data_IF_900863774177
#
_entry.id   IF_900863774177
#
_cell.length_a   1.000
_cell.length_b   1.000
_cell.length_c   1.000
_cell.angle_alpha   90.00
_cell.angle_beta   90.00
_cell.angle_gamma   90.00
#
_symmetry.space_group_name_H-M   'P 1'
#
loop_
_entity.id
_entity.type
_entity.pdbx_description
1 polymer ?
#
# COMPACT_ATOMS: atom_id res chain seq x y z
N UNK A 1 0.76 18.56 -21.51
CA UNK A 1 -0.62 18.33 -20.65
C UNK A 1 -1.68 18.00 -22.02
N UNK A 2 -2.24 18.91 -22.41
CA UNK A 2 -3.29 18.77 -23.46
C UNK A 2 -3.12 18.07 -24.46
N UNK A 3 -1.98 18.21 -25.09
CA UNK A 3 -1.89 17.48 -25.98
C UNK A 3 -2.03 15.43 -25.81
N UNK A 4 -1.32 14.94 -24.88
CA UNK A 4 -1.28 14.00 -24.19
C UNK A 4 -3.15 13.62 -23.74
N UNK A 5 -3.35 14.46 -23.01
CA UNK A 5 -4.62 14.50 -23.18
C UNK A 5 -5.63 13.95 -24.20
N UNK A 6 -5.59 14.75 -24.70
CA UNK A 6 -6.14 14.40 -26.54
C UNK A 6 -5.98 13.12 -26.79
N UNK A 7 -4.54 12.70 -27.13
CA UNK A 7 -4.39 11.25 -27.67
C UNK A 7 -4.72 9.90 -26.41
N UNK A 8 -5.16 10.44 -25.22
CA UNK A 8 -5.86 9.07 -24.55
C UNK A 8 -7.38 9.35 -24.71
N UNK A 9 -8.08 10.25 -25.83
CA UNK A 9 -9.35 10.66 -25.56
C UNK A 9 -10.51 11.18 -24.80
N UNK A 10 -9.30 12.23 -23.90
CA UNK A 10 -9.96 12.88 -23.12
C UNK A 10 -10.61 14.43 -23.63
N UNK A 11 -11.31 14.61 -23.04
CA UNK A 11 -12.37 16.30 -23.41
C UNK A 11 -10.94 16.80 -22.38
N UNK A 12 -10.84 18.08 -23.48
CA UNK A 12 -10.17 19.30 -22.94
C UNK A 12 -10.08 20.72 -23.08
N UNK A 13 -10.84 21.03 -21.86
CA UNK A 13 -11.53 22.28 -22.03
C UNK A 13 -10.46 23.48 -21.52
N UNK A 14 -10.52 24.50 -22.58
CA UNK A 14 -9.32 25.56 -22.02
C UNK A 14 -10.13 26.94 -21.24
N UNK A 15 -10.00 26.72 -20.07
CA UNK A 15 -10.59 28.24 -19.10
C UNK A 15 -9.85 28.72 -18.53
N UNK A 16 -10.72 30.07 -17.43
CA UNK A 16 -9.24 31.06 -17.11
C UNK A 16 -9.40 30.42 -15.78
N UNK A 17 -7.93 31.45 -15.19
CA UNK A 17 -7.41 30.96 -13.67
C UNK A 17 -8.63 30.77 -12.67
N UNK A 18 -9.77 31.52 -12.45
CA UNK A 18 -10.81 32.25 -11.87
C UNK A 18 -11.65 30.54 -11.92
N UNK A 19 -11.72 30.32 -13.11
CA UNK A 19 -12.84 29.23 -13.44
C UNK A 19 -12.34 27.78 -12.85
N UNK A 20 -10.92 27.69 -12.82
CA UNK A 20 -10.52 26.56 -12.42
C UNK A 20 -9.94 26.85 -10.94
N UNK A 21 -9.74 27.94 -9.97
CA UNK A 21 -9.57 28.26 -9.06
C UNK A 21 -11.16 27.25 -8.24
N UNK A 22 -12.69 27.63 -8.87
CA UNK A 22 -13.71 27.59 -8.24
C UNK A 22 -14.11 26.04 -8.26
N UNK A 23 -13.24 25.81 -8.83
CA UNK A 23 -13.18 23.99 -9.30
C UNK A 23 -12.78 22.92 -8.15
N UNK A 24 -11.24 23.77 -8.11
CA UNK A 24 -10.60 22.97 -7.11
C UNK A 24 -10.47 23.30 -5.68
N UNK A 25 -9.92 22.01 -5.28
CA UNK A 25 -10.52 21.87 -4.27
C UNK A 25 -9.17 22.66 -2.83
N UNK A 26 -8.45 23.36 -3.85
CA UNK A 26 -7.06 24.31 -2.51
C UNK A 26 -6.50 24.70 -4.38
N UNK A 27 -5.08 25.23 -3.35
CA UNK A 27 -4.56 26.55 -4.27
C UNK A 27 -3.13 25.93 -5.40
N UNK A 28 -3.32 24.68 -4.96
CA UNK A 28 -1.50 24.13 -5.51
C UNK A 28 -2.13 23.44 -7.05
N UNK A 29 -3.26 23.46 -8.00
CA UNK A 29 -3.46 23.01 -9.21
C UNK A 29 -2.56 23.39 -10.06
N UNK A 30 -1.41 24.10 -10.20
CA UNK A 30 -0.98 24.28 -11.27
C UNK A 30 -1.56 25.17 -12.36
N UNK A 31 -2.90 25.15 -12.30
CA UNK A 31 -3.74 25.49 -13.72
C UNK A 31 -4.16 24.33 -14.54
N UNK A 32 -4.17 23.44 -14.04
CA UNK A 32 -4.91 21.93 -14.16
C UNK A 32 -5.32 21.12 -13.88
N UNK A 33 -6.53 21.08 -13.88
CA UNK A 33 -7.79 20.10 -13.16
C UNK A 33 -7.93 18.98 -14.17
N UNK A 34 -7.80 17.66 -13.52
CA UNK A 34 -8.73 16.34 -14.07
C UNK A 34 -10.07 15.85 -13.53
N UNK A 35 -11.23 15.94 -13.91
CA UNK A 35 -12.16 15.38 -13.78
C UNK A 35 -12.13 13.83 -13.67
N UNK A 36 -12.39 13.39 -12.58
CA UNK A 36 -12.51 11.60 -13.27
C UNK A 36 -13.54 11.11 -12.39
N UNK A 37 -13.96 9.61 -12.49
CA UNK A 37 -15.02 8.87 -11.63
C UNK A 37 -14.31 8.65 -10.40
N UNK A 38 -14.80 8.34 -9.46
CA UNK A 38 -14.00 7.80 -8.44
C UNK A 38 -13.38 6.64 -8.50
N UNK A 39 -12.25 6.05 -7.91
CA UNK A 39 -11.55 5.08 -8.06
C UNK A 39 -12.05 3.55 -7.39
N UNK A 40 -12.74 2.58 -8.60
CA UNK A 40 -13.33 1.56 -7.78
C UNK A 40 -12.27 0.25 -7.12
N UNK A 41 -12.21 0.09 -5.85
CA UNK A 41 -11.06 -1.14 -5.43
C UNK A 41 -11.85 -2.31 -5.49
N UNK A 42 -11.53 -3.31 -6.48
CA UNK A 42 -11.91 -4.43 -6.42
C UNK A 42 -11.62 -5.13 -5.19
N UNK A 43 -12.35 -6.57 -4.53
CA UNK A 43 -12.60 -7.11 -3.64
C UNK A 43 -11.12 -7.98 -3.83
N UNK A 44 -10.37 -8.51 -2.94
CA UNK A 44 -9.29 -9.44 -3.19
C UNK A 44 -9.61 -10.93 -2.98
N UNK A 45 -10.78 -11.04 -2.83
CA UNK A 45 -11.63 -12.65 -3.04
C UNK A 45 -11.87 -12.83 -4.58
N UNK A 46 -11.94 -11.75 -5.23
CA UNK A 46 -12.25 -11.84 -6.69
C UNK A 46 -11.04 -11.72 -7.45
N UNK A 47 -9.88 -11.73 -6.99
CA UNK A 47 -8.58 -11.25 -7.67
C UNK A 47 -7.76 -12.93 -7.55
N UNK A 48 -6.80 -13.03 -8.76
CA UNK A 48 -6.07 -14.06 -8.26
C UNK A 48 -4.63 -13.42 -8.41
N UNK A 49 -3.65 -12.56 -7.23
CA UNK A 49 -2.67 -12.11 -7.38
C UNK A 49 -1.72 -13.31 -6.83
N UNK A 50 -0.53 -13.00 -7.26
CA UNK A 50 0.76 -13.88 -6.99
C UNK A 50 2.03 -12.79 -6.67
N UNK A 51 2.73 -13.68 -5.76
CA UNK A 51 3.92 -12.71 -5.77
C UNK A 51 4.13 -11.93 -4.27
N UNK A 52 4.69 -10.70 -4.37
CA UNK A 52 4.91 -10.33 -3.14
C UNK A 52 3.50 -9.26 -3.04
N UNK A 53 2.67 -9.46 -1.90
CA UNK A 53 1.54 -8.62 -1.51
C UNK A 53 2.02 -8.16 -0.07
N UNK A 54 1.31 -6.90 0.27
CA UNK A 54 1.04 -6.57 1.50
C UNK A 54 -0.05 -5.78 2.07
N UNK A 55 -0.44 -6.99 3.04
CA UNK A 55 -2.04 -5.76 3.71
C UNK A 55 -1.20 -5.16 4.89
N UNK A 56 -1.85 -4.00 5.03
CA UNK A 56 -1.90 -2.80 5.84
C UNK A 56 -2.78 -2.53 6.57
N UNK A 57 -2.61 -3.13 7.91
CA UNK A 57 -3.89 -2.66 8.81
C UNK A 57 -3.62 -1.21 9.77
N UNK A 58 -4.71 -0.82 9.87
CA UNK A 58 -4.53 0.84 10.87
C UNK A 58 -4.55 2.12 10.64
N UNK A 59 -4.20 2.11 9.16
CA UNK A 59 -3.80 3.05 8.77
C UNK A 59 -4.76 4.11 8.37
N UNK A 60 -5.37 5.02 9.08
CA UNK A 60 -6.60 5.86 9.14
C UNK A 60 -6.00 7.57 8.28
N UNK A 61 -4.19 7.69 8.12
CA UNK A 61 -3.96 9.33 7.83
C UNK A 61 -3.55 8.52 6.42
N UNK A 62 -4.47 9.86 5.47
CA UNK A 62 -4.43 9.62 3.85
C UNK A 62 -2.98 9.57 3.24
N UNK A 63 -2.01 10.81 3.97
CA UNK A 63 -0.92 10.88 4.11
C UNK A 63 -0.02 9.87 3.63
N UNK A 64 -0.04 9.09 5.01
CA UNK A 64 0.54 7.39 5.61
C UNK A 64 0.07 6.69 4.46
N UNK A 65 -0.87 6.85 4.07
CA UNK A 65 -1.60 5.86 3.04
C UNK A 65 -0.54 5.83 1.37
N UNK A 66 -0.66 7.22 1.17
CA UNK A 66 -0.46 7.68 0.12
C UNK A 66 1.56 7.67 -0.37
N UNK A 67 2.04 7.54 1.03
CA UNK A 67 3.38 7.74 1.22
C UNK A 67 3.84 5.57 1.10
N UNK A 68 2.79 4.98 1.84
CA UNK A 68 2.97 3.61 1.37
C UNK A 68 2.87 2.97 0.53
N UNK A 69 1.89 3.59 -0.50
CA UNK A 69 1.79 3.17 -1.70
C UNK A 69 2.58 3.58 -2.74
N UNK A 70 3.19 4.77 -2.53
CA UNK A 70 4.37 4.71 -3.36
C UNK A 70 5.48 3.84 -2.93
N UNK A 71 5.93 3.74 -1.93
CA UNK A 71 7.22 3.14 -1.29
C UNK A 71 7.18 1.48 -1.44
N UNK A 72 5.50 1.03 -1.81
CA UNK A 72 5.89 -0.41 -2.03
C UNK A 72 5.68 -0.50 -3.94
N UNK A 73 5.10 0.35 -4.80
CA UNK A 73 5.16 0.58 -5.81
C UNK A 73 6.53 0.64 -6.45
N UNK A 74 7.42 1.12 -5.42
CA UNK A 74 8.62 1.87 -6.11
C UNK A 74 9.59 0.33 -5.34
N UNK A 75 8.98 -0.05 -4.85
CA UNK A 75 10.19 -1.28 -3.91
C UNK A 75 9.32 -2.60 -4.86
N UNK A 76 8.62 -2.66 -6.18
CA UNK A 76 8.10 -4.14 -6.65
C UNK A 76 6.88 -4.92 -5.76
N UNK A 77 6.62 -3.98 -5.05
CA UNK A 77 5.25 -4.46 -4.37
C UNK A 77 4.04 -5.14 -5.55
N UNK A 78 3.44 -6.62 -5.45
CA UNK A 78 2.69 -7.17 -6.79
C UNK A 78 1.16 -6.00 -6.01
N UNK A 79 0.51 -6.21 -5.05
CA UNK A 79 -0.27 -5.53 -4.40
C UNK A 79 -0.32 -5.09 -3.28
N UNK A 80 -0.91 -4.07 -3.27
CA UNK A 80 -1.82 -3.40 -1.50
C UNK A 80 -2.67 -3.87 -1.18
N UNK A 81 -3.54 -4.77 0.06
CA UNK A 81 -4.12 -5.22 0.64
C UNK A 81 -4.74 -3.98 1.82
N UNK A 82 -5.59 -3.75 1.62
CA UNK A 82 -6.59 -2.67 2.61
C UNK A 82 -7.64 -3.40 3.18
N UNK A 83 -8.23 -3.05 4.57
CA UNK A 83 -9.54 -3.25 5.27
C UNK A 83 -10.37 -2.24 4.18
N UNK A 84 -11.22 -2.37 4.31
CA UNK A 84 -12.64 -2.03 3.48
C UNK A 84 -13.01 -0.74 4.39
N UNK A 85 -12.63 0.32 3.26
CA UNK A 85 -12.97 1.81 4.05
C UNK A 85 -12.92 2.59 2.77
N UNK A 86 -13.93 3.53 3.08
CA UNK A 86 -14.08 4.45 1.83
C UNK A 86 -12.63 5.83 1.95
N UNK A 87 -11.91 5.81 0.88
CA UNK A 87 -11.16 6.86 0.58
C UNK A 87 -11.05 7.59 -0.09
N UNK A 88 -12.38 8.25 -0.72
CA UNK A 88 -13.13 9.07 -1.57
C UNK A 88 -12.82 10.55 -1.32
N UNK A 89 -13.05 10.90 -0.40
CA UNK A 89 -13.22 11.78 0.86
C UNK A 89 -11.79 12.68 0.59
N UNK A 90 -11.11 11.85 0.81
CA UNK A 90 -9.17 12.07 0.43
C UNK A 90 -8.03 11.59 -0.43
N UNK A 91 -9.00 11.48 -1.55
CA UNK A 91 -8.18 10.44 -2.72
C UNK A 91 -7.27 11.71 -3.59
N UNK A 92 -7.50 12.82 -3.45
CA UNK A 92 -6.27 14.05 -3.84
C UNK A 92 -5.24 13.96 -3.22
N UNK A 93 -5.47 13.89 -1.77
CA UNK A 93 -4.67 13.69 -0.66
C UNK A 93 -3.71 13.14 -0.91
N UNK A 94 -4.02 11.30 -1.27
CA UNK A 94 -3.66 10.70 -1.42
C UNK A 94 -2.58 10.01 -2.93
N UNK A 95 -2.85 10.42 -3.55
CA UNK A 95 -2.31 11.05 -5.20
C UNK A 95 -1.67 12.04 -4.89
N UNK A 96 -1.26 12.79 -4.36
CA UNK A 96 -0.53 13.61 -4.16
C UNK A 96 0.96 13.19 -3.07
N UNK A 97 0.46 12.24 -2.00
CA UNK A 97 1.44 11.89 -1.40
C UNK A 97 2.10 10.71 -1.98
N UNK A 98 1.67 10.30 -2.62
CA UNK A 98 1.70 8.72 -3.58
C UNK A 98 2.81 9.41 -4.98
N UNK A 99 2.81 10.80 -5.24
CA UNK A 99 3.11 11.00 -6.41
C UNK A 99 2.68 10.21 -7.99
N UNK A 100 1.36 9.86 -7.14
CA UNK A 100 0.78 9.06 -8.24
C UNK A 100 0.69 7.67 -8.42
N UNK A 101 1.17 6.95 -7.53
CA UNK A 101 1.66 5.53 -7.64
C UNK A 101 0.44 4.44 -7.09
N UNK A 102 -0.72 5.66 -6.19
CA UNK A 102 -1.12 5.11 -5.83
C UNK A 102 -2.41 4.52 -7.20
N UNK A 103 -2.49 5.27 -7.76
CA UNK A 103 -3.18 4.56 -9.26
C UNK A 103 -2.23 3.47 -10.24
N UNK A 104 -1.12 3.27 -9.88
CA UNK A 104 -0.34 2.33 -10.61
C UNK A 104 -0.19 0.87 -9.62
N UNK A 105 -0.33 1.26 -8.59
CA UNK A 105 -0.14 -0.26 -7.46
C UNK A 105 -1.68 -0.55 -7.47
N UNK A 106 -2.07 -1.79 -8.03
CA UNK A 106 -2.96 -3.02 -7.79
C UNK A 106 -3.53 -3.13 -6.35
N UNK A 107 -4.47 -2.35 -6.23
CA UNK A 107 -5.23 -2.55 -4.85
C UNK A 107 -6.18 -3.14 -4.37
N UNK A 108 -6.46 -3.98 -3.33
CA UNK A 108 -7.83 -4.92 -3.20
C UNK A 108 -8.46 -4.58 -1.66
N UNK A 109 -9.51 -4.49 -1.73
CA UNK A 109 -10.19 -4.66 -0.48
C UNK A 109 -10.32 -5.94 0.08
N UNK A 110 -10.51 -6.08 1.77
CA UNK A 110 -10.94 -7.32 2.42
C UNK A 110 -11.65 -6.50 3.47
N UNK A 111 -13.43 -7.24 3.77
CA UNK A 111 -13.71 -6.59 4.61
C UNK A 111 -13.75 -7.34 6.20
N UNK A 112 -12.98 -8.34 6.02
CA UNK A 112 -12.52 -8.82 7.50
C UNK A 112 -11.18 -9.43 7.15
N UNK A 113 -10.47 -9.58 8.41
CA UNK A 113 -8.95 -10.42 8.54
C UNK A 113 -9.28 -11.71 8.25
N UNK A 114 -10.41 -12.34 8.58
CA UNK A 114 -10.79 -13.79 8.61
C UNK A 114 -10.58 -13.99 7.04
N UNK A 115 -11.57 -13.21 5.64
CA UNK A 115 -11.10 -12.80 4.43
C UNK A 115 -9.92 -13.44 4.33
N UNK A 116 -8.91 -11.98 4.60
CA UNK A 116 -7.53 -12.28 4.15
C UNK A 116 -7.35 -13.49 4.44
N UNK A 117 -7.10 -13.96 5.33
CA UNK A 117 -6.59 -15.62 6.03
C UNK A 117 -6.93 -16.37 5.27
N UNK A 118 -8.28 -16.80 5.11
CA UNK A 118 -8.82 -17.73 3.95
C UNK A 118 -8.68 -17.63 3.08
N UNK A 119 -8.15 -16.07 2.05
CA UNK A 119 -7.47 -15.90 0.72
C UNK A 119 -6.57 -16.20 0.51
N UNK A 120 -5.45 -15.97 1.80
CA UNK A 120 -4.12 -16.86 1.61
C UNK A 120 -4.47 -18.36 1.48
N UNK A 121 -4.70 -18.46 2.58
CA UNK A 121 -4.11 -20.35 2.69
C UNK A 121 -5.68 -20.95 1.29
N UNK A 122 -6.16 -20.83 0.61
CA UNK A 122 -7.03 -21.13 -0.84
C UNK A 122 -5.74 -20.88 -1.42
N UNK A 123 -5.11 -19.95 -1.67
CA UNK A 123 -3.87 -19.53 -2.64
C UNK A 123 -2.71 -19.74 -2.45
N UNK A 124 -2.86 -20.65 -0.79
CA UNK A 124 -0.98 -21.11 -0.58
C UNK A 124 0.02 -20.03 -0.50
N UNK A 125 -0.52 -18.90 -0.22
CA UNK A 125 -0.15 -17.51 0.06
C UNK A 125 0.66 -17.61 1.86
N UNK A 126 1.85 -17.83 2.46
CA UNK A 126 1.81 -17.78 3.44
C UNK A 126 2.33 -16.55 4.17
N UNK A 127 1.49 -16.10 5.31
CA UNK A 127 1.23 -14.76 5.86
C UNK A 127 2.61 -14.98 6.89
N UNK A 128 3.00 -13.78 6.46
CA UNK A 128 4.24 -12.97 7.54
C UNK A 128 3.80 -11.52 8.14
N UNK A 129 4.24 -11.37 9.60
CA UNK A 129 3.71 -10.36 10.13
C UNK A 129 4.88 -9.92 10.64
N UNK A 130 5.04 -8.50 10.33
CA UNK A 130 5.80 -7.65 11.09
C UNK A 130 5.11 -7.41 12.25
N UNK A 131 5.88 -8.34 12.93
CA UNK A 131 5.79 -8.37 14.40
C UNK A 131 7.03 -8.56 15.52
N UNK A 132 6.99 -8.31 16.79
CA UNK A 132 7.92 -8.29 17.77
C UNK A 132 8.17 -9.61 18.17
N UNK A 133 6.86 -10.47 18.80
CA UNK A 133 6.95 -11.56 19.26
C UNK A 133 7.74 -12.59 18.54
N UNK A 134 8.18 -13.41 19.12
CA UNK A 134 8.89 -15.16 18.42
C UNK A 134 9.08 -14.85 17.04
N UNK A 135 9.68 -13.74 16.58
CA UNK A 135 10.39 -13.31 15.51
C UNK A 135 11.40 -13.12 15.00
N UNK A 136 11.77 -13.36 14.05
CA UNK A 136 13.10 -13.78 13.23
C UNK A 136 13.97 -12.25 12.49
N UNK A 137 14.98 -11.92 12.66
CA UNK A 137 15.03 -10.36 12.54
C UNK A 137 15.09 -10.74 10.96
N UNK A 138 14.66 -9.12 10.17
CA UNK A 138 14.54 -9.28 8.91
C UNK A 138 15.68 -9.12 8.10
N UNK A 139 16.40 -8.97 8.59
CA UNK A 139 18.01 -9.20 7.53
C UNK A 139 18.51 -10.50 7.65
N UNK A 140 17.66 -11.65 9.00
CA UNK A 140 18.26 -12.78 8.62
C UNK A 140 17.24 -13.90 8.04
N UNK A 141 15.88 -13.11 7.45
CA UNK A 141 14.80 -14.19 7.01
C UNK A 141 14.83 -13.98 5.55
N UNK A 142 15.03 -14.97 4.78
CA UNK A 142 14.80 -15.00 3.40
C UNK A 142 13.17 -14.98 3.11
N UNK A 143 12.95 -14.26 2.14
CA UNK A 143 11.79 -14.31 1.20
C UNK A 143 11.45 -15.26 0.19
N UNK A 144 9.99 -15.64 0.33
CA UNK A 144 9.87 -16.75 -0.55
C UNK A 144 9.44 -16.04 -2.06
N UNK A 145 8.84 -16.30 -2.77
CA UNK A 145 8.46 -15.81 -4.12
C UNK A 145 6.83 -15.66 -3.92
N UNK A 146 6.36 -16.20 -3.42
CA UNK A 146 4.99 -15.82 -3.08
C UNK A 146 4.74 -15.67 -1.68
N UNK A 147 3.90 -14.26 -1.23
CA UNK A 147 3.50 -14.29 0.44
C UNK A 147 2.88 -13.34 0.32
N UNK A 148 1.86 -12.83 1.70
CA UNK A 148 1.35 -12.27 2.10
C UNK A 148 2.11 -11.29 3.30
N UNK A 149 2.96 -10.04 3.41
CA UNK A 149 3.64 -9.46 4.30
C UNK A 149 2.57 -8.31 4.63
N UNK A 150 2.15 -8.57 6.68
CA UNK A 150 1.24 -8.37 7.19
C UNK A 150 1.75 -7.27 8.10
N UNK A 151 1.36 -5.47 7.83
CA UNK A 151 2.10 -4.55 8.60
C UNK A 151 1.01 -3.79 9.90
N UNK A 152 1.03 -4.03 10.79
CA UNK A 152 0.14 -3.56 11.65
C UNK A 152 -0.12 -1.72 11.68
N UNK A 153 -1.20 -0.84 11.92
CA UNK A 153 -0.56 0.41 12.70
C UNK A 153 -0.17 0.46 13.92
N UNK A 154 0.39 1.88 13.94
CA UNK A 154 1.43 2.18 15.52
C UNK A 154 0.76 2.23 16.38
N UNK A 155 -0.54 2.51 16.64
CA UNK A 155 -1.43 2.31 17.84
C UNK A 155 -1.97 0.66 17.99
N UNK A 156 -2.60 -0.12 17.15
CA UNK A 156 -3.60 -1.11 17.54
C UNK A 156 -2.47 -2.59 17.34
N UNK A 157 -1.31 -1.81 16.12
CA UNK A 157 -0.68 -3.26 15.48
C UNK A 157 -1.56 -4.51 14.81
N UNK A 158 -1.10 -5.77 14.83
CA UNK A 158 -2.27 -6.64 13.99
C UNK A 158 -2.89 -7.16 15.14
N UNK A 159 -4.23 -7.58 14.08
CA UNK A 159 -5.37 -8.28 15.00
C UNK A 159 -4.88 -10.08 15.96
N UNK A 160 -5.50 -10.40 16.07
CA UNK A 160 -4.97 -11.62 17.04
C UNK A 160 -5.02 -12.91 15.74
N UNK A 161 -6.10 -12.54 14.89
CA UNK A 161 -6.81 -13.72 13.59
C UNK A 161 -5.47 -13.28 12.76
N UNK A 162 -5.21 -12.46 12.75
CA UNK A 162 -3.87 -12.29 11.69
C UNK A 162 -1.95 -13.20 11.95
N UNK A 163 -2.42 -12.47 13.39
CA UNK A 163 -0.69 -12.87 13.79
C UNK A 163 -1.01 -14.17 14.34
N UNK A 164 -2.43 -14.85 14.51
CA UNK A 164 -1.90 -16.14 14.81
C UNK A 164 -2.33 -17.35 13.30
N UNK A 165 -2.12 -16.83 12.71
CA UNK A 165 -2.65 -16.85 11.05
C UNK A 165 -1.05 -17.35 10.38
N UNK A 166 0.09 -16.29 11.24
CA UNK A 166 1.28 -16.01 10.51
C UNK A 166 1.97 -17.35 10.58
N UNK A 167 2.88 -17.53 9.52
CA UNK A 167 3.72 -18.87 9.45
C UNK A 167 5.01 -17.87 9.98
N UNK A 168 5.38 -16.94 9.92
CA UNK A 168 6.43 -16.04 10.69
C UNK A 168 6.62 -14.75 11.00
N UNK A 169 6.73 -14.02 12.20
CA UNK A 169 6.79 -12.81 12.70
C UNK A 169 8.44 -12.90 12.66
N UNK A 170 8.13 -11.34 11.68
CA UNK A 170 9.59 -10.66 11.31
C UNK A 170 9.59 -9.15 12.04
N UNK A 171 10.76 -9.04 12.62
CA UNK A 171 11.29 -7.96 13.38
C UNK A 171 12.07 -6.79 12.85
N UNK A 172 12.45 -5.61 12.57
CA UNK A 172 13.41 -4.77 12.63
C UNK A 172 14.13 -4.60 13.57
N UNK A 173 15.18 -5.33 13.86
CA UNK A 173 16.05 -5.25 15.10
C UNK A 173 16.63 -3.71 15.08
N UNK A 174 16.41 -3.29 16.01
CA UNK A 174 16.77 -1.70 16.53
C UNK A 174 18.57 -1.42 16.85
N UNK A 175 19.04 -0.65 16.53
CA UNK A 175 20.53 -0.36 16.31
C UNK A 175 20.59 0.08 18.66
N UNK A 176 19.19 0.60 19.04
CA UNK A 176 19.29 1.09 19.91
C UNK A 176 18.19 0.29 21.37
N UNK A 177 18.11 0.69 22.61
CA UNK A 177 16.43 0.41 23.47
C UNK A 177 15.95 0.96 22.80
N UNK A 178 15.03 1.09 22.09
CA UNK A 178 13.81 1.53 21.56
C UNK A 178 12.28 1.08 21.25
N UNK A 179 11.50 1.32 22.70
CA UNK A 179 10.07 0.38 22.69
C UNK A 179 9.22 0.33 21.65
N UNK A 180 9.00 1.87 21.04
CA UNK A 180 7.75 2.12 20.20
C UNK A 180 8.22 1.26 18.67
N UNK A 181 6.81 1.17 18.44
CA UNK A 181 7.19 0.62 16.89
C UNK A 181 7.94 1.69 15.92
N UNK A 182 8.20 1.37 14.85
CA UNK A 182 8.16 2.61 13.63
C UNK A 182 6.71 2.32 13.19
N UNK A 183 6.78 3.53 12.56
CA UNK A 183 5.71 4.37 12.10
C UNK A 183 5.14 3.32 10.51
N UNK A 184 3.80 2.65 10.32
CA UNK A 184 3.81 1.88 9.27
C UNK A 184 4.16 2.31 8.00
N UNK A 185 4.51 3.52 7.31
CA UNK A 185 5.33 3.99 5.98
C UNK A 185 6.83 3.75 6.52
N UNK A 186 7.50 3.92 7.40
CA UNK A 186 8.73 3.42 7.49
C UNK A 186 8.56 2.01 7.59
N UNK A 187 7.90 1.51 8.37
CA UNK A 187 8.04 0.05 8.48
C UNK A 187 7.78 -0.72 6.62
N UNK A 188 7.16 0.03 6.11
CA UNK A 188 6.62 -0.41 4.46
C UNK A 188 7.88 -0.27 4.11
N UNK A 189 8.83 0.95 4.40
CA UNK A 189 10.02 1.11 3.39
C UNK A 189 11.23 0.01 3.47
N UNK A 190 11.32 -0.53 4.90
CA UNK A 190 12.13 -1.31 5.49
C UNK A 190 12.22 -2.58 4.99
N UNK A 191 10.68 -2.85 5.23
CA UNK A 191 10.37 -4.67 4.62
C UNK A 191 10.90 -4.39 3.09
N UNK A 192 10.03 -3.81 2.42
CA UNK A 192 9.78 -3.64 1.06
C UNK A 192 11.33 -3.68 0.38
N UNK A 193 11.98 -2.65 0.75
CA UNK A 193 13.22 -2.31 0.10
C UNK A 193 14.16 -3.46 0.25
N UNK A 194 14.23 -4.48 1.49
CA UNK A 194 14.87 -5.54 2.05
C UNK A 194 14.82 -6.57 1.20
N UNK A 195 13.18 -6.85 1.00
CA UNK A 195 12.37 -7.71 -0.10
C UNK A 195 12.90 -7.79 -1.80
N UNK A 196 12.84 -6.06 -2.24
CA UNK A 196 13.90 -5.90 -3.53
C UNK A 196 15.07 -6.25 -3.48
N UNK A 197 15.71 -6.18 -2.91
CA UNK A 197 17.55 -6.40 -2.46
C UNK A 197 17.02 -7.98 -2.73
N UNK A 198 16.57 -8.38 -1.86
CA UNK A 198 16.62 -10.02 -1.96
C UNK A 198 16.15 -10.80 -3.17
N UNK A 199 15.06 -10.30 -3.97
CA UNK A 199 14.60 -10.49 -5.23
C UNK A 199 15.56 -10.28 -6.37
N UNK A 200 16.73 -9.31 -5.96
CA UNK A 200 17.61 -8.75 -7.49
C UNK A 200 18.71 -9.97 -6.92
N UNK A 201 18.71 -10.30 -6.26
CA UNK A 201 20.36 -11.12 -5.81
C UNK A 201 20.16 -12.28 -6.08
N UNK A 202 18.75 -13.03 -6.04
CA UNK A 202 18.39 -14.21 -6.49
C UNK A 202 18.17 -13.84 -8.02
N UNK A 203 18.02 -12.94 -8.68
CA UNK A 203 17.51 -12.88 -10.12
C UNK A 203 19.33 -12.89 -10.93
N UNK A 204 20.63 -12.57 -10.28
CA UNK A 204 21.84 -12.57 -10.69
C UNK A 204 22.58 -13.57 -10.18
#
# INVERSE_FOLDING_TARGET
MAKIAKSLGCEVVFCSRDEINELATGKTHGGVLLLAEEKQIPQLIEAHVHGFLCYIDGVEDPYNLGSISRTLYASGCDAMILPKRDWNFAEQTILKASAGAYEKLPIYFVDSDEELVDYCKKNQLPILCAHRKDAVGLYDYTFESNFCLCLGGALRGLSSTITSASKQNIVVEYGRDFRNALDSASAAAVFSFEILRQKKVKAN
#
